data_IF_054961981428
#
_entry.id   IF_054961981428
#
_cell.length_a   1.000
_cell.length_b   1.000
_cell.length_c   1.000
_cell.angle_alpha   90.00
_cell.angle_beta   90.00
_cell.angle_gamma   90.00
#
_symmetry.space_group_name_H-M   'P 1'
#
loop_
_entity.id
_entity.type
_entity.pdbx_description
1 polymer ?
#
# COMPACT_ATOMS: atom_id res chain seq x y z
N UNK A 1 22.59 -6.23 -7.67
CA UNK A 1 21.57 -5.21 -7.47
C UNK A 1 21.98 -4.71 -6.27
N UNK A 2 21.89 -3.81 -6.03
CA UNK A 2 21.82 -2.41 -4.69
C UNK A 2 20.63 -2.23 -4.46
N UNK A 3 21.14 -2.12 -2.83
CA UNK A 3 20.28 -1.40 -2.08
C UNK A 3 20.85 -0.55 -1.18
N UNK A 4 20.09 0.03 -0.37
CA UNK A 4 20.33 0.91 1.30
C UNK A 4 21.77 0.06 2.12
N UNK A 5 22.30 -0.48 2.10
CA UNK A 5 23.27 -1.84 2.43
C UNK A 5 24.46 -2.36 1.51
N UNK A 6 24.22 -2.47 0.29
CA UNK A 6 25.36 -2.47 -0.77
C UNK A 6 24.84 -3.05 -2.11
N UNK A 7 26.35 -3.75 -2.87
CA UNK A 7 25.72 -4.50 -3.89
C UNK A 7 25.42 -5.95 -3.46
N UNK A 8 24.97 -6.30 -3.83
CA UNK A 8 24.07 -8.13 -3.21
C UNK A 8 24.26 -9.23 -4.93
N UNK A 9 24.91 -9.90 -4.78
CA UNK A 9 24.76 -11.15 -5.67
C UNK A 9 24.34 -12.56 -5.40
N UNK A 10 23.18 -12.86 -5.92
CA UNK A 10 22.57 -14.03 -6.34
C UNK A 10 23.08 -15.18 -7.08
N UNK A 11 23.73 -16.17 -6.47
CA UNK A 11 24.54 -17.16 -6.90
C UNK A 11 23.29 -17.79 -8.24
N UNK A 12 21.56 -17.97 -7.85
CA UNK A 12 20.86 -18.41 -8.52
C UNK A 12 19.66 -17.53 -8.28
N UNK A 13 19.12 -18.08 -9.58
CA UNK A 13 17.28 -17.25 -9.02
C UNK A 13 16.92 -18.21 -7.56
N UNK A 14 16.25 -17.21 -6.56
CA UNK A 14 15.81 -17.57 -5.79
C UNK A 14 14.27 -18.74 -5.71
N UNK A 15 14.61 -19.75 -4.93
CA UNK A 15 13.40 -21.35 -4.60
C UNK A 15 12.71 -21.25 -3.58
N UNK A 16 13.16 -20.36 -2.43
CA UNK A 16 12.36 -20.14 -1.03
C UNK A 16 12.81 -18.89 -0.74
N UNK A 17 11.69 -17.49 -1.24
CA UNK A 17 11.50 -16.38 -0.63
C UNK A 17 10.71 -16.01 0.85
N UNK A 18 11.15 -15.50 1.86
CA UNK A 18 10.53 -14.97 3.08
C UNK A 18 10.55 -13.63 2.26
N UNK A 19 9.20 -13.22 2.56
CA UNK A 19 8.99 -11.46 2.76
C UNK A 19 8.44 -11.21 4.59
N UNK A 20 9.57 -10.31 4.73
CA UNK A 20 9.09 -10.07 6.68
C UNK A 20 7.83 -8.97 6.15
N UNK A 21 7.76 -8.49 4.87
CA UNK A 21 7.05 -6.72 5.05
C UNK A 21 5.31 -7.99 3.97
N UNK A 22 4.20 -7.43 4.75
CA UNK A 22 3.02 -7.72 4.41
C UNK A 22 2.96 -6.85 2.94
N UNK A 23 3.77 -5.40 2.83
CA UNK A 23 3.49 -4.68 2.15
C UNK A 23 4.01 -4.89 0.50
N UNK A 24 4.87 -5.85 1.21
CA UNK A 24 5.91 -6.59 -0.36
C UNK A 24 5.53 -8.14 -1.17
N UNK A 25 4.37 -8.39 0.18
CA UNK A 25 4.21 -9.90 -0.35
C UNK A 25 2.95 -9.79 -1.23
N UNK A 26 1.97 -9.25 -1.03
CA UNK A 26 1.11 -8.79 -2.21
C UNK A 26 1.54 -9.20 -3.86
N UNK A 27 3.01 -8.29 -3.85
CA UNK A 27 3.37 -8.29 -5.42
C UNK A 27 4.11 -9.16 -5.82
N UNK A 28 4.83 -10.11 -4.79
CA UNK A 28 5.60 -11.32 -4.66
C UNK A 28 4.44 -12.33 -5.37
N UNK A 29 3.55 -12.38 -4.95
CA UNK A 29 2.20 -13.51 -5.27
C UNK A 29 1.82 -13.21 -6.72
N UNK A 30 1.63 -12.14 -6.62
CA UNK A 30 1.10 -11.36 -8.34
C UNK A 30 1.88 -11.99 -9.27
N UNK A 31 3.38 -11.66 -8.98
CA UNK A 31 4.42 -12.36 -10.06
C UNK A 31 4.81 -14.03 -9.97
N UNK A 32 3.88 -14.69 -9.39
CA UNK A 32 3.89 -16.04 -8.76
C UNK A 32 5.80 -16.42 -8.42
N UNK A 33 5.75 -15.18 -7.64
CA UNK A 33 7.18 -15.73 -7.00
C UNK A 33 7.13 -16.84 -6.19
N UNK A 34 8.62 -17.36 -5.62
CA UNK A 34 8.69 -18.86 -4.86
C UNK A 34 8.35 -17.94 -3.03
N UNK A 35 7.25 -17.17 -3.02
CA UNK A 35 7.35 -16.75 -1.23
C UNK A 35 6.46 -17.91 -0.97
N UNK A 36 7.38 -18.44 0.35
CA UNK A 36 6.79 -19.69 1.39
C UNK A 36 6.48 -18.99 2.48
N UNK A 37 6.48 -17.95 2.67
CA UNK A 37 6.30 -16.89 4.33
C UNK A 37 5.81 -15.55 4.14
N UNK A 38 5.40 -15.22 4.99
CA UNK A 38 4.95 -13.86 5.13
C UNK A 38 5.03 -13.67 6.32
N UNK A 39 5.79 -12.51 7.11
CA UNK A 39 5.19 -11.47 8.19
C UNK A 39 3.52 -11.01 8.09
N UNK A 40 2.87 -10.75 9.36
CA UNK A 40 1.34 -10.50 9.32
C UNK A 40 1.54 -9.59 10.25
N UNK A 41 0.13 -8.78 10.20
CA UNK A 41 -0.41 -7.84 10.88
C UNK A 41 -1.31 -8.49 11.73
N UNK A 42 -1.99 -7.66 12.78
CA UNK A 42 -3.27 -8.16 13.73
C UNK A 42 -3.95 -8.79 12.61
N UNK A 43 -4.76 -10.20 12.98
CA UNK A 43 -5.79 -10.77 12.10
C UNK A 43 -6.89 -9.89 12.81
N UNK A 44 -7.60 -10.23 11.95
CA UNK A 44 -9.42 -10.04 11.91
C UNK A 44 -9.54 -7.96 12.24
N UNK A 45 -8.75 -7.71 11.38
CA UNK A 45 -8.86 -6.17 11.34
C UNK A 45 -9.27 -5.30 10.31
N UNK A 46 -9.67 -4.09 10.41
CA UNK A 46 -10.29 -3.73 8.96
C UNK A 46 -9.59 -3.97 7.97
N UNK A 47 -8.30 -4.19 7.42
CA UNK A 47 -7.26 -4.00 6.25
C UNK A 47 -6.63 -5.88 6.07
N UNK A 48 -6.94 -6.54 7.56
CA UNK A 48 -6.14 -7.86 7.13
C UNK A 48 -7.50 -8.79 7.34
N UNK A 49 -7.37 -10.18 7.28
CA UNK A 49 -7.93 -11.29 7.05
C UNK A 49 -7.78 -12.21 8.59
N UNK A 50 -8.31 -13.58 8.76
CA UNK A 50 -7.86 -14.48 9.88
C UNK A 50 -6.66 -14.49 10.20
N UNK A 51 -6.11 -14.56 8.79
CA UNK A 51 -4.48 -14.92 8.90
C UNK A 51 -3.76 -13.69 9.54
N UNK A 52 -3.95 -12.81 9.57
CA UNK A 52 -3.48 -11.39 9.32
C UNK A 52 -2.75 -11.05 8.19
N UNK A 53 -2.84 -11.29 7.08
CA UNK A 53 -2.92 -11.23 6.19
C UNK A 53 -3.55 -9.82 5.49
N UNK A 54 -3.32 -9.51 4.23
CA UNK A 54 -4.08 -8.21 3.79
C UNK A 54 -4.88 -8.65 2.94
N UNK A 55 -6.34 -7.93 3.05
CA UNK A 55 -7.49 -8.79 2.46
C UNK A 55 -7.74 -9.09 0.99
N UNK A 56 -6.86 -8.25 0.15
CA UNK A 56 -6.93 -7.93 -1.31
C UNK A 56 -5.98 -9.50 -1.70
N UNK A 57 -5.34 -10.12 -1.55
CA UNK A 57 -4.51 -11.13 -1.48
C UNK A 57 -4.21 -12.84 -0.72
N UNK A 58 -5.46 -12.44 0.68
CA UNK A 58 -5.26 -13.23 1.41
C UNK A 58 -5.93 -14.69 0.88
N UNK A 59 -6.71 -14.51 0.14
CA UNK A 59 -7.14 -15.95 -0.90
C UNK A 59 -5.97 -16.36 -1.13
N UNK A 60 -5.39 -15.65 -2.16
CA UNK A 60 -4.49 -16.13 -2.65
C UNK A 60 -3.43 -16.87 -2.13
N UNK A 61 -3.25 -15.94 -1.07
CA UNK A 61 -2.30 -16.78 0.26
C UNK A 61 -2.43 -18.09 0.63
N UNK A 62 -3.28 -18.21 1.39
CA UNK A 62 -4.40 -19.30 1.30
C UNK A 62 -4.45 -20.46 0.38
N UNK A 63 -5.03 -20.01 -0.88
CA UNK A 63 -4.89 -21.73 -1.89
C UNK A 63 -2.99 -21.93 -2.02
N UNK A 64 -2.18 -20.82 -2.19
CA UNK A 64 -0.58 -21.00 -1.86
C UNK A 64 0.19 -21.95 -0.64
N UNK A 65 -0.92 -21.71 0.63
CA UNK A 65 -0.54 -22.17 1.44
C UNK A 65 0.76 -21.72 2.27
N UNK A 66 0.67 -20.24 2.04
CA UNK A 66 1.66 -19.20 2.64
C UNK A 66 1.47 -19.13 3.89
N UNK A 67 3.07 -19.61 5.00
CA UNK A 67 3.04 -19.74 6.26
C UNK A 67 3.52 -18.10 6.68
N UNK A 68 2.48 -18.34 7.78
CA UNK A 68 2.41 -16.73 8.99
C UNK A 68 3.68 -16.77 9.44
N UNK A 69 4.87 -16.48 9.59
CA UNK A 69 6.23 -16.21 10.50
C UNK A 69 5.77 -15.31 11.73
N UNK A 70 5.20 -14.17 11.82
CA UNK A 70 4.51 -13.76 13.11
C UNK A 70 3.72 -12.63 12.57
N UNK A 71 2.98 -12.18 13.95
CA UNK A 71 1.95 -10.88 13.52
C UNK A 71 2.78 -9.89 14.78
N UNK A 72 3.02 -8.56 14.37
CA UNK A 72 3.37 -7.51 14.12
C UNK A 72 4.72 -7.63 14.59
N UNK A 73 5.30 -8.27 15.66
CA UNK A 73 6.67 -7.84 15.85
C UNK A 73 7.34 -8.80 14.95
N UNK A 74 8.91 -9.04 14.37
CA UNK A 74 9.40 -9.38 13.59
C UNK A 74 10.51 -10.34 14.18
N UNK A 75 10.67 -11.80 13.78
CA UNK A 75 11.19 -12.74 14.32
C UNK A 75 12.24 -13.39 13.68
N UNK A 76 13.61 -13.41 13.63
CA UNK A 76 14.72 -13.50 13.36
C UNK A 76 14.48 -15.40 13.16
N UNK A 77 13.75 -15.83 14.58
CA UNK A 77 14.29 -17.09 14.74
C UNK A 77 12.93 -17.85 13.59
N UNK A 78 11.60 -17.43 13.52
CA UNK A 78 10.60 -17.59 12.79
C UNK A 78 11.03 -17.44 10.99
N UNK A 79 12.11 -16.21 11.03
CA UNK A 79 12.75 -16.66 9.26
C UNK A 79 13.66 -17.82 9.11
N UNK A 80 14.75 -18.17 10.26
CA UNK A 80 15.26 -19.16 9.80
C UNK A 80 14.94 -20.51 9.67
N UNK A 81 13.26 -20.44 10.42
CA UNK A 81 12.33 -21.98 10.47
C UNK A 81 12.45 -22.03 9.34
N UNK A 82 12.13 -21.25 8.20
CA UNK A 82 11.55 -20.84 6.88
C UNK A 82 12.70 -21.57 5.56
N UNK A 83 14.38 -21.60 6.36
CA UNK A 83 15.45 -22.32 4.99
C UNK A 83 15.48 -21.30 4.13
N UNK A 84 15.16 -19.75 4.08
CA UNK A 84 15.16 -19.23 3.05
C UNK A 84 16.16 -19.30 2.19
N UNK A 85 16.23 -19.12 1.21
CA UNK A 85 17.35 -18.49 0.10
C UNK A 85 17.58 -17.22 -0.02
N UNK A 86 16.41 -16.24 -0.15
CA UNK A 86 16.44 -14.46 -0.20
C UNK A 86 15.40 -14.39 1.23
N UNK A 87 15.68 -13.02 1.48
CA UNK A 87 14.74 -13.02 2.65
C UNK A 87 14.65 -11.24 2.12
N UNK A 88 13.41 -10.64 1.86
CA UNK A 88 13.07 -9.37 1.47
C UNK A 88 12.76 -8.36 3.17
N UNK A 89 12.90 -7.50 3.21
CA UNK A 89 12.48 -6.10 4.05
C UNK A 89 12.01 -5.30 3.65
N UNK A 90 11.61 -4.84 4.25
CA UNK A 90 10.93 -3.03 4.00
C UNK A 90 11.71 -1.99 4.28
N UNK A 91 11.95 -1.29 3.48
CA UNK A 91 13.12 -0.30 4.34
C UNK A 91 12.31 0.87 4.98
N UNK A 92 11.01 1.42 4.83
CA UNK A 92 10.07 1.99 6.06
C UNK A 92 8.98 1.21 6.28
N UNK A 93 8.23 1.56 6.96
CA UNK A 93 6.59 1.41 7.67
C UNK A 93 6.72 0.65 8.91
N UNK A 94 5.42 0.85 9.29
CA UNK A 94 4.89 -0.53 10.43
C UNK A 94 5.49 -2.06 10.60
N UNK A 95 5.38 -2.07 8.92
CA UNK A 95 5.72 -3.60 9.13
C UNK A 95 7.25 -4.27 8.80
N UNK A 96 8.19 -3.02 8.67
CA UNK A 96 9.13 -3.14 8.72
C UNK A 96 10.25 -3.61 9.41
N UNK A 97 11.08 -5.30 9.01
CA UNK A 97 12.01 -5.87 9.82
C UNK A 97 13.79 -5.38 9.79
N UNK A 98 13.94 -4.27 9.29
CA UNK A 98 15.30 -3.57 9.12
C UNK A 98 15.89 -3.79 10.36
N UNK A 99 15.37 -3.47 11.39
CA UNK A 99 16.28 -3.58 12.54
C UNK A 99 16.81 -4.54 13.23
N UNK A 100 16.29 -5.76 12.31
CA UNK A 100 16.87 -6.92 12.68
C UNK A 100 17.85 -7.40 11.11
N UNK A 101 18.07 -6.43 10.34
CA UNK A 101 19.03 -6.57 9.36
C UNK A 101 20.29 -7.21 9.58
N UNK A 102 21.26 -7.26 10.34
CA UNK A 102 22.37 -8.19 10.30
C UNK A 102 22.11 -9.76 10.94
N UNK A 103 20.89 -9.71 11.75
CA UNK A 103 20.67 -11.10 11.90
C UNK A 103 19.67 -11.80 11.00
N UNK A 104 19.11 -11.22 10.19
CA UNK A 104 18.51 -12.05 8.63
C UNK A 104 19.51 -11.78 7.63
N UNK A 105 20.46 -11.27 7.61
CA UNK A 105 21.97 -11.20 6.35
C UNK A 105 22.35 -12.42 7.03
N UNK A 106 22.93 -13.23 8.20
CA UNK A 106 23.87 -13.85 8.53
C UNK A 106 22.78 -15.31 8.16
N UNK A 107 21.09 -15.20 7.72
CA UNK A 107 20.65 -16.31 7.18
C UNK A 107 20.71 -16.80 6.11
N UNK A 108 20.41 -15.55 4.84
CA UNK A 108 20.23 -15.56 3.79
C UNK A 108 20.83 -14.07 3.51
N UNK A 109 20.87 -14.33 2.40
CA UNK A 109 20.81 -12.91 1.38
C UNK A 109 19.90 -12.09 1.75
N UNK A 110 19.69 -11.07 2.20
CA UNK A 110 18.68 -10.43 2.23
C UNK A 110 18.58 -8.75 1.82
N UNK A 111 17.75 -8.32 0.99
CA UNK A 111 17.79 -7.00 0.05
C UNK A 111 16.38 -6.19 0.59
N UNK A 112 16.80 -4.75 1.04
CA UNK A 112 16.03 -3.99 1.39
C UNK A 112 15.43 -3.35 0.60
N UNK A 113 14.23 -3.25 0.30
CA UNK A 113 13.21 -2.90 -0.56
C UNK A 113 12.44 -1.32 0.12
N UNK A 114 12.47 -0.61 -0.88
CA UNK A 114 11.91 1.11 -0.39
C UNK A 114 10.54 1.07 -1.42
N UNK A 115 9.19 0.77 -0.49
CA UNK A 115 8.23 1.18 -1.36
C UNK A 115 7.67 2.21 -1.56
N UNK A 116 7.83 3.32 -0.45
CA UNK A 116 7.65 4.59 -0.56
C UNK A 116 7.54 5.69 -1.18
N UNK A 117 7.99 5.34 -2.24
CA UNK A 117 8.40 6.56 -3.17
C UNK A 117 8.25 6.13 -4.67
N UNK A 118 7.88 5.06 -4.69
CA UNK A 118 7.11 4.56 -6.23
C UNK A 118 5.81 3.92 -6.79
N UNK A 119 5.32 3.93 -7.57
CA UNK A 119 4.12 2.90 -8.16
C UNK A 119 4.09 1.48 -8.03
N UNK A 120 2.94 1.43 -7.43
CA UNK A 120 3.10 -0.36 -7.47
C UNK A 120 3.80 -1.37 -8.78
N UNK A 121 3.39 -0.89 -9.99
CA UNK A 121 3.95 -1.15 -11.25
C UNK A 121 5.76 -1.30 -10.90
N UNK A 122 6.43 -0.24 -10.76
CA UNK A 122 7.59 -0.14 -10.30
C UNK A 122 8.31 -0.78 -9.14
N UNK A 123 7.54 -1.14 -8.31
CA UNK A 123 7.61 -2.07 -7.59
C UNK A 123 7.42 -3.27 -7.69
N UNK A 124 6.73 -3.93 -8.63
CA UNK A 124 6.66 -4.97 -9.31
C UNK A 124 7.23 -5.34 -10.02
N UNK A 125 8.38 -4.62 -11.25
CA UNK A 125 9.38 -4.47 -11.77
C UNK A 125 10.66 -4.93 -11.11
N UNK A 126 10.54 -4.43 -10.26
CA UNK A 126 11.87 -4.38 -9.28
C UNK A 126 11.75 -5.75 -8.66
N UNK A 127 10.61 -5.94 -8.32
CA UNK A 127 10.33 -7.54 -7.30
C UNK A 127 10.73 -8.47 -8.49
N UNK A 128 10.21 -8.08 -10.00
CA UNK A 128 10.16 -9.38 -10.65
C UNK A 128 11.81 -9.58 -11.10
N UNK A 129 12.48 -8.44 -11.48
CA UNK A 129 14.47 -8.87 -11.44
C UNK A 129 14.93 -9.55 -10.64
N UNK A 130 14.50 -9.23 -9.17
CA UNK A 130 14.77 -10.05 -7.90
C UNK A 130 14.94 -11.21 -8.29
N UNK A 131 13.57 -11.68 -8.50
CA UNK A 131 12.89 -13.21 -8.73
C UNK A 131 12.81 -13.74 -9.82
N UNK A 132 13.45 -13.25 -10.74
CA UNK A 132 13.51 -13.57 -12.31
C UNK A 132 12.16 -14.11 -12.48
N UNK A 133 11.05 -13.19 -12.23
CA UNK A 133 9.96 -13.37 -12.62
C UNK A 133 9.77 -11.94 -13.24
N UNK A 134 10.16 -11.53 -14.42
CA UNK A 134 10.14 -10.06 -15.00
C UNK A 134 8.90 -10.49 -16.29
N UNK A 135 8.87 -11.56 -16.61
CA UNK A 135 7.77 -11.59 -17.54
C UNK A 135 5.85 -11.83 -17.07
N UNK A 136 6.35 -12.46 -15.77
CA UNK A 136 4.91 -12.36 -15.02
C UNK A 136 4.44 -10.98 -14.76
N UNK A 137 5.77 -10.22 -14.50
CA UNK A 137 5.37 -8.85 -13.76
C UNK A 137 5.11 -7.91 -15.02
N UNK A 138 5.70 -8.10 -16.59
CA UNK A 138 5.49 -7.53 -17.28
C UNK A 138 3.37 -7.98 -18.06
N UNK A 139 2.96 -9.08 -17.42
CA UNK A 139 2.16 -9.48 -17.95
C UNK A 139 0.89 -8.77 -16.81
N UNK A 140 1.24 -8.24 -15.81
CA UNK A 140 -0.08 -8.00 -14.57
C UNK A 140 0.12 -6.59 -15.49
N UNK A 141 0.97 -5.90 -15.56
CA UNK A 141 1.22 -4.46 -15.64
C UNK A 141 0.40 -4.24 -16.91
N UNK A 142 0.82 -4.97 -18.19
CA UNK A 142 -0.40 -5.00 -19.25
C UNK A 142 -1.72 -5.29 -19.21
N UNK A 143 -2.09 -5.93 -18.16
CA UNK A 143 -3.58 -6.42 -18.10
C UNK A 143 -4.01 -5.20 -17.33
N UNK A 144 -3.51 -4.68 -16.16
CA UNK A 144 -3.99 -3.27 -15.68
C UNK A 144 -3.74 -2.20 -16.55
N UNK A 145 -2.76 -2.18 -17.61
CA UNK A 145 -2.97 -0.53 -18.51
C UNK A 145 -4.46 -1.19 -19.52
N UNK A 146 -4.43 -1.93 -19.54
CA UNK A 146 -6.08 -2.47 -20.39
C UNK A 146 -7.15 -2.02 -19.86
N UNK A 147 -7.28 -2.68 -18.44
CA UNK A 147 -8.20 -2.17 -17.89
C UNK A 147 -8.63 -0.82 -17.40
N UNK A 148 -7.45 0.16 -17.29
CA UNK A 148 -7.45 1.22 -17.27
C UNK A 148 -7.62 2.06 -17.88
N UNK A 149 -7.25 1.86 -19.12
CA UNK A 149 -7.79 2.66 -20.91
C UNK A 149 -9.26 2.58 -20.71
N UNK A 150 -9.96 1.37 -20.50
CA UNK A 150 -11.29 1.33 -20.36
C UNK A 150 -11.88 1.85 -19.62
N UNK A 151 -11.20 2.14 -18.54
CA UNK A 151 -12.66 2.67 -16.91
C UNK A 151 -11.81 3.99 -17.25
N UNK A 152 -10.72 4.77 -18.21
CA UNK A 152 -10.72 6.28 -18.06
C UNK A 152 -11.70 6.67 -19.55
N UNK A 153 -11.74 5.53 -20.39
CA UNK A 153 -13.07 5.85 -21.21
C UNK A 153 -14.24 6.30 -21.21
N UNK A 154 -14.51 5.36 -19.87
CA UNK A 154 -15.82 5.41 -19.35
C UNK A 154 -16.43 6.26 -17.98
N UNK A 155 -15.62 6.84 -17.27
CA UNK A 155 -15.25 7.76 -16.66
C UNK A 155 -15.26 9.18 -16.39
N UNK A 156 -16.50 9.62 -15.84
CA UNK A 156 -16.31 11.01 -16.09
C UNK A 156 -15.84 11.73 -14.47
N UNK A 157 -14.74 12.33 -14.62
CA UNK A 157 -13.95 12.98 -13.01
C UNK A 157 -14.91 13.99 -12.67
N UNK A 158 -14.34 13.99 -11.25
CA UNK A 158 -15.52 14.76 -10.40
C UNK A 158 -14.02 16.18 -10.49
N UNK A 159 -15.13 16.95 -9.89
CA UNK A 159 -14.44 18.03 -9.51
C UNK A 159 -12.88 18.06 -8.77
N UNK A 160 -11.78 18.96 -9.24
CA UNK A 160 -10.25 19.01 -9.01
C UNK A 160 -10.30 19.96 -8.24
N UNK A 161 -9.24 19.61 -7.37
CA UNK A 161 -8.38 18.63 -6.98
C UNK A 161 -9.29 17.83 -5.94
N UNK A 162 -8.34 16.64 -5.73
CA UNK A 162 -9.13 15.76 -4.76
C UNK A 162 -8.22 15.50 -3.91
N UNK A 163 -8.47 14.94 -2.39
CA UNK A 163 -7.46 14.42 -1.44
C UNK A 163 -7.89 13.28 -1.35
N UNK A 164 -6.78 12.01 -0.86
CA UNK A 164 -7.04 10.60 -0.83
C UNK A 164 -5.77 10.63 0.40
N UNK A 165 -7.09 9.56 1.68
CA UNK A 165 -6.96 9.39 2.57
C UNK A 165 -6.85 7.95 3.31
N UNK A 166 -6.16 7.91 4.49
CA UNK A 166 -6.49 7.18 5.02
C UNK A 166 -7.20 7.48 6.49
N UNK A 167 -8.39 7.39 6.82
CA UNK A 167 -8.90 8.00 7.84
C UNK A 167 -9.49 7.39 8.99
N UNK A 168 -9.23 7.72 10.25
CA UNK A 168 -8.99 6.68 11.59
C UNK A 168 -10.09 7.74 12.77
N UNK A 169 -11.14 7.27 12.28
CA UNK A 169 -12.44 7.98 13.16
C UNK A 169 -12.42 8.47 14.75
N UNK A 170 -11.89 7.30 15.49
CA UNK A 170 -11.59 7.31 16.52
C UNK A 170 -10.20 8.02 17.41
N UNK A 171 -9.31 8.53 16.36
CA UNK A 171 -8.49 9.32 16.65
C UNK A 171 -8.46 10.66 15.97
N UNK A 172 -9.84 11.31 15.24
CA UNK A 172 -9.69 12.37 14.61
C UNK A 172 -8.52 12.87 13.60
N UNK A 173 -8.00 11.60 13.19
CA UNK A 173 -6.91 11.95 12.15
C UNK A 173 -6.90 10.94 10.74
N UNK A 174 -5.63 11.20 10.02
CA UNK A 174 -5.62 10.68 9.00
C UNK A 174 -4.03 10.53 8.71
N UNK A 175 -4.13 9.94 7.58
CA UNK A 175 -2.80 9.68 6.71
C UNK A 175 -3.21 9.89 5.49
N UNK A 176 -2.51 11.41 4.80
CA UNK A 176 -2.65 11.96 3.49
C UNK A 176 -1.75 11.49 2.51
N UNK A 177 -2.74 10.61 1.50
CA UNK A 177 -1.26 9.78 0.67
C UNK A 177 -0.99 11.38 -0.27
N UNK A 178 0.61 10.83 -0.48
CA UNK A 178 1.18 12.40 -1.31
C UNK A 178 1.45 12.00 -2.84
N UNK A 179 1.33 12.50 -3.97
CA UNK A 179 2.03 12.67 -5.09
C UNK A 179 3.01 10.92 -5.37
N UNK A 180 3.83 11.01 -4.63
CA UNK A 180 4.76 10.19 -4.56
C UNK A 180 4.61 8.83 -3.84
N UNK A 181 3.45 8.84 -3.95
CA UNK A 181 2.89 7.53 -2.70
C UNK A 181 2.12 6.82 -3.99
N UNK A 182 2.14 5.08 -4.21
CA UNK A 182 1.20 4.25 -4.98
C UNK A 182 -0.01 4.78 -5.21
N UNK A 183 -0.79 5.17 -4.23
CA UNK A 183 -1.70 5.50 -4.37
C UNK A 183 -2.15 7.15 -5.14
N UNK A 184 -1.19 7.92 -4.94
CA UNK A 184 -1.22 9.47 -5.84
C UNK A 184 -0.80 9.26 -7.02
N UNK A 185 0.15 8.66 -7.59
CA UNK A 185 0.65 7.84 -8.60
C UNK A 185 -0.76 7.14 -9.60
N UNK A 186 -1.05 6.02 -8.71
CA UNK A 186 -2.35 5.46 -9.58
C UNK A 186 -3.53 6.24 -9.90
N UNK A 187 -3.90 7.46 -8.70
CA UNK A 187 -4.53 8.71 -8.67
C UNK A 187 -4.52 9.51 -10.15
N UNK A 188 -3.24 10.20 -10.20
CA UNK A 188 -2.73 10.28 -11.52
C UNK A 188 -2.96 9.93 -12.64
N UNK A 189 -2.26 8.45 -12.38
CA UNK A 189 -2.93 7.91 -14.27
C UNK A 189 -3.81 7.73 -14.51
N UNK A 190 -5.07 8.25 -13.42
CA UNK A 190 -6.38 8.03 -14.21
C UNK A 190 -7.51 9.23 -14.46
N UNK A 191 -6.10 10.74 -14.03
CA UNK A 191 -6.49 11.53 -14.37
C UNK A 191 -6.64 12.93 -13.16
N UNK A 192 -6.91 12.11 -12.66
CA UNK A 192 -7.12 13.28 -10.88
C UNK A 192 -5.83 13.57 -10.59
N UNK A 193 -6.21 15.25 -10.06
CA UNK A 193 -5.26 16.02 -9.25
C UNK A 193 -5.29 16.00 -7.86
N UNK A 194 -3.96 15.71 -6.83
CA UNK A 194 -3.82 15.60 -5.70
C UNK A 194 -4.18 17.18 -5.86
N UNK A 195 -4.94 17.47 -4.31
CA UNK A 195 -4.94 19.03 -3.47
C UNK A 195 -3.87 19.33 -3.00
N UNK A 196 -2.61 20.40 -3.25
CA UNK A 196 -1.37 20.95 -2.45
C UNK A 196 -2.33 21.05 -0.43
N UNK A 197 -0.66 20.42 0.03
CA UNK A 197 -1.15 21.01 1.20
C UNK A 197 -1.08 22.41 1.60
N UNK A 198 -1.87 23.11 2.27
CA UNK A 198 -1.69 24.96 2.81
C UNK A 198 -0.69 25.11 3.24
N UNK A 199 0.58 26.19 2.95
CA UNK A 199 1.35 26.64 3.71
C UNK A 199 1.12 26.82 5.28
N UNK A 200 2.22 26.41 5.55
CA UNK A 200 2.36 26.52 7.23
C UNK A 200 1.85 25.37 8.08
N UNK A 201 1.19 24.70 7.25
CA UNK A 201 0.53 23.20 8.30
C UNK A 201 1.34 22.87 8.41
N UNK A 202 1.89 22.21 10.08
CA UNK A 202 2.47 21.41 10.84
C UNK A 202 1.88 20.27 10.66
N UNK A 203 2.68 19.02 10.21
CA UNK A 203 2.41 17.82 10.00
C UNK A 203 3.49 17.03 11.16
N UNK A 204 2.79 15.50 11.87
CA UNK A 204 3.68 15.01 12.88
C UNK A 204 4.69 14.33 11.86
N UNK A 205 5.56 14.46 12.61
CA UNK A 205 6.88 13.05 12.23
C UNK A 205 7.21 11.74 13.17
N UNK A 206 6.04 11.24 13.66
CA UNK A 206 5.75 10.41 14.55
C UNK A 206 6.46 9.26 13.76
N UNK A 207 6.13 8.76 12.50
CA UNK A 207 6.44 7.46 11.94
C UNK A 207 7.73 7.46 10.96
N UNK A 208 8.63 8.81 11.45
CA UNK A 208 10.09 8.73 11.07
C UNK A 208 9.99 9.43 9.33
N UNK A 209 10.76 9.20 8.62
CA UNK A 209 11.06 9.72 7.36
C UNK A 209 10.56 9.28 6.32
N UNK A 210 8.92 9.82 6.25
CA UNK A 210 8.34 8.60 4.61
C UNK A 210 8.21 10.12 3.35
N UNK A 211 8.16 9.31 2.48
CA UNK A 211 7.54 9.91 0.76
C UNK A 211 6.30 9.79 0.82
N UNK A 212 5.60 8.95 0.74
CA UNK A 212 4.22 8.32 1.01
C UNK A 212 3.17 8.83 1.62
N UNK A 213 3.31 9.40 2.83
CA UNK A 213 2.41 9.72 3.83
C UNK A 213 2.44 10.94 4.71
N UNK A 214 1.60 12.02 4.43
CA UNK A 214 1.76 13.05 5.85
C UNK A 214 0.59 12.91 6.61
N UNK A 215 1.19 12.72 7.85
CA UNK A 215 0.08 12.32 9.14
C UNK A 215 -0.58 14.06 9.24
N UNK A 216 -2.11 14.11 9.52
CA UNK A 216 -3.13 15.01 10.07
C UNK A 216 -3.63 14.15 11.20
N UNK A 217 -3.55 15.54 12.13
CA UNK A 217 -4.57 15.54 13.48
C UNK A 217 -5.10 16.68 13.79
N UNK A 218 -6.19 16.38 14.66
CA UNK A 218 -6.66 17.83 15.26
C UNK A 218 -7.16 18.35 13.88
N UNK A 219 -7.21 19.72 14.44
CA UNK A 219 -7.14 21.23 13.75
C UNK A 219 -6.69 21.05 12.34
N UNK A 220 -5.48 20.21 12.17
CA UNK A 220 -4.67 20.24 10.77
C UNK A 220 -5.46 19.52 9.76
N UNK A 221 -5.77 18.24 10.56
CA UNK A 221 -7.09 17.42 9.44
C UNK A 221 -8.00 18.24 8.92
N UNK A 222 -9.29 19.39 9.68
CA UNK A 222 -9.84 20.39 9.15
C UNK A 222 -9.56 21.52 7.83
N UNK A 223 -7.83 21.64 8.28
CA UNK A 223 -7.32 22.70 7.33
C UNK A 223 -6.81 21.92 6.10
N UNK A 224 -6.03 20.90 6.49
CA UNK A 224 -5.38 20.21 5.37
C UNK A 224 -6.19 19.30 4.23
N UNK A 225 -7.52 19.25 5.04
CA UNK A 225 -8.23 19.03 3.49
C UNK A 225 -8.97 19.51 2.86
N UNK A 226 -8.69 20.10 1.80
CA UNK A 226 -8.98 21.56 1.18
C UNK A 226 -9.32 20.96 -0.59
N UNK A 227 -9.12 19.93 -0.70
CA UNK A 227 -9.60 18.99 -2.04
C UNK A 227 -11.19 18.88 -2.00
N UNK A 228 -11.80 19.17 -3.58
CA UNK A 228 -13.31 19.44 -4.00
C UNK A 228 -13.99 17.90 -3.34
N UNK A 229 -13.20 17.22 -3.83
CA UNK A 229 -13.29 15.49 -3.53
C UNK A 229 -12.32 15.01 -2.50
N UNK A 230 -13.29 14.03 -1.91
CA UNK A 230 -12.28 13.21 -0.47
C UNK A 230 -12.45 11.38 -1.27
N UNK A 231 -11.49 11.23 -1.41
CA UNK A 231 -10.98 9.80 -0.88
C UNK A 231 -10.97 8.86 -0.28
N UNK A 232 -11.07 7.65 0.06
CA UNK A 232 -11.16 7.11 1.70
C UNK A 232 -10.24 5.68 1.34
N UNK A 233 -9.00 5.53 1.37
CA UNK A 233 -8.36 4.18 0.95
C UNK A 233 -8.95 3.47 2.61
N UNK A 234 -8.53 2.24 2.23
CA UNK A 234 -8.90 1.45 3.09
C UNK A 234 -10.12 2.19 4.37
N UNK A 235 -11.22 2.62 3.66
CA UNK A 235 -12.42 3.16 4.00
C UNK A 235 -13.33 2.18 3.47
N UNK A 236 -14.30 2.19 3.95
CA UNK A 236 -16.03 1.60 4.06
C UNK A 236 -17.13 2.70 4.21
N UNK A 237 -18.11 2.15 3.82
CA UNK A 237 -19.43 3.42 3.97
C UNK A 237 -19.45 3.75 5.06
N UNK A 238 -19.01 3.23 6.22
CA UNK A 238 -19.84 3.78 7.62
C UNK A 238 -18.63 4.60 7.82
N UNK A 239 -17.58 5.12 7.32
CA UNK A 239 -16.00 5.74 7.25
C UNK A 239 -16.42 7.01 6.36
N UNK A 240 -17.92 7.36 5.76
CA UNK A 240 -17.71 8.06 5.17
C UNK A 240 -19.01 9.22 6.02
N UNK A 241 -19.68 7.86 6.29
CA UNK A 241 -21.10 8.64 7.59
C UNK A 241 -20.52 9.36 8.24
N UNK A 242 -19.22 8.61 9.14
CA UNK A 242 -18.49 9.22 10.15
C UNK A 242 -18.10 10.56 9.77
N UNK A 243 -17.36 10.87 8.58
CA UNK A 243 -17.02 11.74 8.17
C UNK A 243 -18.09 13.27 7.81
N UNK A 244 -19.31 12.71 7.08
CA UNK A 244 -20.44 13.42 7.05
C UNK A 244 -20.95 14.16 8.47
N UNK A 245 -20.58 12.91 10.04
CA UNK A 245 -21.13 12.84 10.68
C UNK A 245 -20.17 14.28 11.79
N UNK A 246 -19.13 14.62 11.07
CA UNK A 246 -17.90 15.04 12.02
C UNK A 246 -18.24 16.96 11.90
N UNK A 247 -18.60 17.26 12.94
CA UNK A 247 -18.91 19.04 12.82
C UNK A 247 -17.87 19.40 12.02
N UNK A 248 -16.54 19.17 12.91
CA UNK A 248 -15.38 19.92 12.78
C UNK A 248 -14.58 19.80 11.35
N UNK A 249 -15.31 18.90 10.48
CA UNK A 249 -15.02 18.71 9.05
C UNK A 249 -16.69 18.92 8.28
N UNK A 250 -17.32 19.71 8.62
CA UNK A 250 -18.76 20.28 8.03
C UNK A 250 -18.52 21.73 7.02
N UNK A 251 -17.87 22.02 6.94
CA UNK A 251 -16.89 23.28 6.14
C UNK A 251 -16.03 23.01 5.00
N UNK A 252 -15.54 21.60 5.23
CA UNK A 252 -14.94 21.05 3.85
C UNK A 252 -15.94 21.05 2.27
N UNK A 253 -15.47 21.40 1.18
CA UNK A 253 -15.71 21.31 0.42
C UNK A 253 -16.56 20.16 0.03
N UNK A 254 -15.66 18.86 -0.16
CA UNK A 254 -15.92 17.44 -0.44
C UNK A 254 -17.01 17.38 0.70
N UNK A 255 -17.12 17.80 1.60
CA UNK A 255 -18.19 17.51 2.96
C UNK A 255 -19.55 17.96 2.45
N UNK A 256 -19.40 19.75 2.19
CA UNK A 256 -20.53 20.13 2.01
C UNK A 256 -21.04 19.87 0.95
N UNK A 257 -20.32 19.06 -0.06
CA UNK A 257 -20.70 19.24 -1.77
C UNK A 257 -21.23 17.50 -1.75
N UNK A 258 -20.51 16.72 -0.76
CA UNK A 258 -21.44 15.22 -0.87
C UNK A 258 -20.22 14.45 -1.70
N UNK A 259 -19.05 14.71 -1.18
CA UNK A 259 -17.68 14.29 -2.52
C UNK A 259 -16.80 13.45 -1.56
N UNK A 260 -17.20 12.50 -1.26
CA UNK A 260 -16.63 11.77 0.02
C UNK A 260 -16.72 10.18 -0.27
N UNK A 261 -15.64 9.55 -0.95
CA UNK A 261 -16.28 7.96 -1.37
C UNK A 261 -15.03 6.97 -0.99
N UNK A 262 -15.75 5.94 0.09
CA UNK A 262 -14.79 5.04 -0.04
C UNK A 262 -14.21 3.80 -1.20
N UNK A 263 -13.19 3.58 -1.05
CA UNK A 263 -12.06 2.69 -1.82
C UNK A 263 -12.51 1.32 -1.49
N UNK A 264 -12.85 1.12 0.04
CA UNK A 264 -12.70 -0.35 0.47
C UNK A 264 -11.69 -0.50 1.07
N UNK A 265 -11.54 -1.44 2.37
CA UNK A 265 -10.55 -1.95 3.40
C UNK A 265 -9.49 -3.19 2.23
N UNK A 266 -9.69 -3.32 1.15
CA UNK A 266 -8.83 -4.09 0.62
C UNK A 266 -7.95 -2.92 0.15
N UNK A 267 -7.66 -1.82 0.07
CA UNK A 267 -6.82 -0.23 -0.69
C UNK A 267 -6.04 0.26 0.13
N UNK A 268 -5.46 -0.48 1.52
CA UNK A 268 -4.74 0.27 2.39
C UNK A 268 -2.92 0.23 1.74
N UNK A 269 -3.19 -0.70 1.09
CA UNK A 269 -1.37 -1.22 0.14
C UNK A 269 -1.56 -1.19 -0.97
N UNK A 270 -1.24 -0.42 -1.98
CA UNK A 270 -1.00 -1.14 -3.63
C UNK A 270 -0.05 -2.39 -3.82
N UNK A 271 -1.13 -2.91 -4.35
CA UNK A 271 0.25 -3.91 -5.09
C UNK A 271 -1.41 -4.37 -6.37
N UNK A 272 -1.33 -5.19 -7.39
CA UNK A 272 -1.77 -5.28 -8.59
C UNK A 272 -3.21 -5.60 -8.18
N UNK A 273 -3.65 -6.73 -6.84
CA UNK A 273 -4.78 -7.08 -6.63
C UNK A 273 -5.66 -5.78 -6.19
N UNK A 274 -5.15 -4.81 -5.11
CA UNK A 274 -5.92 -3.43 -4.85
C UNK A 274 -5.93 -2.67 -6.22
N UNK A 275 -4.91 -2.28 -6.78
CA UNK A 275 -5.27 -1.88 -7.51
C UNK A 275 -6.24 -1.68 -8.70
N UNK A 276 -6.34 -3.36 -9.66
CA UNK A 276 -7.76 -3.58 -9.99
C UNK A 276 -9.11 -3.85 -9.42
N UNK A 277 -8.83 -3.31 -8.17
CA UNK A 277 -10.06 -3.31 -6.88
C UNK A 277 -10.17 -1.68 -7.24
N UNK A 278 -9.35 -0.74 -7.63
CA UNK A 278 -9.31 1.00 -6.81
C UNK A 278 -10.15 1.18 -8.77
N UNK A 279 -9.78 0.60 -9.84
CA UNK A 279 -9.99 0.73 -10.81
C UNK A 279 -11.80 0.21 -10.87
N UNK A 280 -11.93 -1.04 -10.61
CA UNK A 280 -13.23 -1.29 -10.59
C UNK A 280 -14.15 -0.84 -9.66
N UNK A 281 -13.78 0.32 -8.73
CA UNK A 281 -14.41 0.99 -7.62
C UNK A 281 -15.12 2.29 -8.33
N UNK A 282 -13.74 2.88 -8.90
CA UNK A 282 -13.76 4.23 -9.43
C UNK A 282 -14.92 3.94 -11.03
N UNK A 283 -14.67 3.22 -11.49
CA UNK A 283 -15.82 2.84 -13.02
C UNK A 283 -16.90 2.55 -12.19
N UNK A 284 -17.92 2.39 -11.32
CA UNK A 284 -18.29 2.24 -10.35
C UNK A 284 -19.09 3.56 -9.50
N UNK A 285 -18.34 4.23 -9.32
CA UNK A 285 -18.50 5.76 -8.89
C UNK A 285 -19.15 7.01 -10.08
N UNK A 286 -18.03 6.82 -10.75
CA UNK A 286 -18.05 7.62 -11.76
C UNK A 286 -18.24 7.72 -13.43
N UNK A 287 -18.48 5.67 -13.68
CA UNK A 287 -18.75 5.18 -14.89
C UNK A 287 -19.97 5.47 -15.61
#
# INVERSE_FOLDING_TARGET
>A
MSDSHGVHTLESKPTRIVSTSVTLTGSLLAIDAPVVASGATTPNNRVADAQGFLRQWGDVARQRKLARLYIGEPSAEAVAAQMPDLILISATGGDSALALYDQLSAIAPTLVINYDDKSWQELLTQLGTITGQEKQAAGRIAAFDKQLAQVKQQMTLPPQPVNAIVYTAAAHSANLWTPESAQGKLLHQLGFTLANLPAGLQTSKSQGKRHDIIQLGGENLATGLNGEGLFLFAGDQKDVEAIYANPLLAHLPSVKNKRVWALGTETFRLDYYSAMLVLQRLEAIFG
#
